data_IF_747971238923
#
_entry.id   IF_747971238923
#
_cell.length_a   1.000
_cell.length_b   1.000
_cell.length_c   1.000
_cell.angle_alpha   90.00
_cell.angle_beta   90.00
_cell.angle_gamma   90.00
#
_symmetry.space_group_name_H-M   'P 1'
#
loop_
_entity.id
_entity.type
_entity.pdbx_description
1 polymer ?
#
# COMPACT_ATOMS: atom_id res chain seq x y z
N UNK A 1 1.15 4.59 5.62
CA UNK A 1 0.53 5.79 3.75
C UNK A 1 -0.97 5.42 3.93
N UNK A 2 -2.02 6.43 4.02
CA UNK A 2 -4.17 5.70 4.21
C UNK A 2 -3.87 5.52 2.91
N UNK A 3 -4.85 4.94 2.48
CA UNK A 3 -5.21 4.79 1.07
C UNK A 3 -6.28 6.02 0.34
N UNK A 4 -6.54 5.93 -0.92
CA UNK A 4 -7.05 7.33 -1.24
C UNK A 4 -7.95 6.49 -1.75
N UNK A 5 -9.45 7.45 -1.44
CA UNK A 5 -11.10 7.02 -1.61
C UNK A 5 -11.48 8.41 -2.20
N UNK A 6 -12.80 7.94 -2.90
CA UNK A 6 -13.51 9.04 -2.87
C UNK A 6 -14.89 8.96 -2.53
N UNK A 7 -15.40 9.81 -1.91
CA UNK A 7 -16.22 10.14 -0.58
C UNK A 7 -17.59 10.84 -1.30
N UNK A 8 -18.71 10.34 -0.76
CA UNK A 8 -20.09 11.29 -1.44
C UNK A 8 -20.77 11.45 -0.08
N UNK A 9 -21.47 12.92 0.41
CA UNK A 9 -21.51 13.42 1.40
C UNK A 9 -23.52 12.96 1.22
N UNK A 10 -24.09 11.94 1.52
CA UNK A 10 -25.10 11.16 1.06
C UNK A 10 -26.14 11.84 2.01
N UNK A 11 -25.74 12.88 2.89
CA UNK A 11 -26.78 12.73 4.68
C UNK A 11 -26.95 14.68 4.12
N UNK A 12 -26.22 15.33 3.33
CA UNK A 12 -25.88 16.53 2.59
C UNK A 12 -27.43 16.65 1.77
N UNK A 13 -28.68 18.18 1.78
CA UNK A 13 -29.06 18.13 1.00
C UNK A 13 -29.03 17.71 -0.16
N UNK A 14 -27.59 18.69 -0.68
CA UNK A 14 -27.08 18.08 -1.92
C UNK A 14 -26.04 17.49 -1.56
N UNK A 15 -25.69 16.38 -1.80
CA UNK A 15 -24.81 15.83 -1.68
C UNK A 15 -23.37 15.99 -2.64
N UNK A 16 -22.06 16.28 -2.30
CA UNK A 16 -21.04 16.63 -2.96
C UNK A 16 -20.01 14.94 -2.67
N UNK A 17 -19.14 14.84 -4.25
CA UNK A 17 -18.18 13.95 -4.75
C UNK A 17 -16.86 14.87 -4.35
N UNK A 18 -15.92 13.91 -3.21
CA UNK A 18 -14.47 14.99 -2.96
C UNK A 18 -13.44 13.41 -2.77
N UNK A 19 -12.34 13.77 -3.14
CA UNK A 19 -11.33 12.89 -3.06
C UNK A 19 -10.54 13.06 -0.80
N UNK A 20 -10.85 11.84 -0.35
CA UNK A 20 -10.13 11.40 0.86
C UNK A 20 -9.23 10.68 0.91
N UNK A 21 -8.35 10.69 2.56
CA UNK A 21 -7.71 9.30 2.98
C UNK A 21 -8.30 8.50 4.28
N UNK A 22 -9.80 9.94 4.79
CA UNK A 22 -9.76 9.69 6.28
C UNK A 22 -11.68 9.17 5.51
N UNK A 23 -11.22 7.91 6.37
CA UNK A 23 -12.81 7.01 6.95
C UNK A 23 -12.86 7.56 8.03
N UNK A 24 -14.55 7.85 8.39
CA UNK A 24 -15.19 8.09 9.59
C UNK A 24 -16.47 7.90 9.75
N UNK A 25 -16.73 6.76 10.74
CA UNK A 25 -17.28 5.74 10.86
C UNK A 25 -19.52 6.58 11.07
N UNK A 26 -20.24 6.53 10.40
CA UNK A 26 -21.77 7.05 10.44
C UNK A 26 -21.26 8.65 9.55
N UNK A 27 -20.21 8.47 8.09
CA UNK A 27 -19.65 9.59 7.80
C UNK A 27 -20.41 9.70 5.87
N UNK A 28 -19.62 9.93 5.02
CA UNK A 28 -20.02 9.40 3.90
C UNK A 28 -20.24 8.34 3.17
N UNK A 29 -20.56 8.27 2.51
CA UNK A 29 -20.58 6.95 1.50
C UNK A 29 -19.25 7.28 0.59
N UNK A 30 -18.42 5.59 0.86
CA UNK A 30 -17.26 5.70 0.67
C UNK A 30 -16.98 4.54 -0.71
N UNK A 31 -16.00 5.04 -1.94
CA UNK A 31 -15.82 4.20 -2.60
C UNK A 31 -13.78 4.20 -3.18
N UNK A 32 -13.44 2.94 -3.29
CA UNK A 32 -12.25 2.51 -3.16
C UNK A 32 -12.04 1.53 -2.50
N UNK A 33 -10.62 1.03 -1.95
CA UNK A 33 -8.87 2.22 -2.15
C UNK A 33 -9.02 2.24 -3.66
N UNK A 34 -8.20 3.12 -3.56
CA UNK A 34 -7.81 3.38 -5.24
C UNK A 34 -6.05 3.26 -5.40
N UNK A 35 -5.40 3.00 -6.42
CA UNK A 35 -4.31 2.38 -6.73
C UNK A 35 -3.02 3.61 -6.45
N UNK A 36 -4.02 5.04 -6.46
CA UNK A 36 -2.87 6.31 -6.43
C UNK A 36 -3.96 7.69 -6.13
N UNK A 37 -3.57 8.76 -5.55
CA UNK A 37 -4.44 9.89 -5.70
C UNK A 37 -4.60 10.57 -6.66
N UNK A 38 -3.92 10.29 -7.39
CA UNK A 38 -3.67 10.45 -9.21
C UNK A 38 -5.15 9.82 -10.12
N UNK A 39 -5.37 8.48 -9.85
CA UNK A 39 -6.75 7.84 -10.08
C UNK A 39 -7.83 8.27 -9.31
N UNK A 40 -7.61 9.00 -8.14
CA UNK A 40 -9.10 9.28 -7.81
C UNK A 40 -9.09 10.30 -8.84
N UNK A 41 -8.30 11.38 -8.86
CA UNK A 41 -9.08 12.64 -9.25
C UNK A 41 -9.14 12.40 -10.29
N UNK A 42 -8.78 11.42 -10.97
CA UNK A 42 -8.87 11.45 -13.18
C UNK A 42 -10.38 11.14 -12.50
N UNK A 43 -10.87 9.76 -11.66
CA UNK A 43 -12.16 9.27 -11.65
C UNK A 43 -13.32 9.99 -11.41
N UNK A 44 -12.66 11.30 -10.37
CA UNK A 44 -13.79 13.05 -9.97
C UNK A 44 -13.86 13.57 -10.90
N UNK A 45 -12.91 13.49 -11.79
CA UNK A 45 -12.85 14.65 -13.12
C UNK A 45 -14.19 14.02 -14.18
N UNK A 46 -13.43 12.48 -14.72
CA UNK A 46 -15.13 11.97 -14.94
C UNK A 46 -16.36 12.18 -15.00
N UNK A 47 -16.23 12.08 -13.61
CA UNK A 47 -17.87 12.16 -12.85
C UNK A 47 -18.62 13.79 -13.06
N UNK A 48 -17.57 14.56 -13.09
CA UNK A 48 -17.99 16.05 -13.49
C UNK A 48 -18.11 16.35 -14.62
N UNK A 49 -17.51 15.13 -15.71
CA UNK A 49 -17.82 15.88 -16.94
C UNK A 49 -19.28 14.95 -17.15
N UNK A 50 -19.42 14.52 -17.07
CA UNK A 50 -20.73 13.38 -17.42
C UNK A 50 -22.07 13.55 -16.43
N UNK A 51 -22.04 13.98 -15.09
CA UNK A 51 -22.88 14.51 -14.28
C UNK A 51 -22.61 16.12 -13.99
N UNK A 52 -23.55 16.86 -13.76
CA UNK A 52 -23.23 18.90 -13.79
C UNK A 52 -23.60 18.53 -12.33
N UNK A 53 -22.68 17.66 -11.04
CA UNK A 53 -22.77 18.03 -9.47
C UNK A 53 -21.88 18.89 -9.19
N UNK A 54 -22.40 19.66 -7.64
CA UNK A 54 -21.40 20.53 -7.35
C UNK A 54 -19.80 20.28 -6.83
N UNK A 55 -18.86 21.13 -7.38
CA UNK A 55 -17.53 21.01 -6.61
C UNK A 55 -17.20 21.71 -5.65
N UNK A 56 -17.86 23.07 -4.86
CA UNK A 56 -17.92 24.35 -3.93
C UNK A 56 -17.75 23.26 -2.67
N UNK A 57 -16.88 23.63 -1.71
CA UNK A 57 -16.79 23.17 -0.66
C UNK A 57 -17.69 23.17 0.53
N UNK A 58 -18.01 22.57 1.38
CA UNK A 58 -18.37 22.56 2.62
C UNK A 58 -19.85 21.77 2.23
N UNK A 59 -21.01 21.68 3.74
CA UNK A 59 -22.46 20.71 3.46
C UNK A 59 -22.94 21.63 2.87
N UNK A 60 -22.94 23.20 2.98
CA UNK A 60 -24.34 23.59 2.08
C UNK A 60 -23.56 23.90 0.57
N UNK A 61 -24.31 24.76 -0.37
CA UNK A 61 -23.56 25.12 -1.46
C UNK A 61 -23.12 26.45 -1.35
N UNK A 62 -22.15 26.91 -1.52
CA UNK A 62 -22.08 28.44 -1.48
C UNK A 62 -21.74 28.56 -2.89
N UNK A 63 -21.73 30.21 -2.85
CA UNK A 63 -21.84 31.27 -1.87
C UNK A 63 -23.52 31.89 -1.98
N UNK A 64 -23.93 32.69 -0.99
CA UNK A 64 -25.49 33.63 -0.80
C UNK A 64 -25.60 34.15 -1.57
N UNK A 65 -25.22 34.51 -2.94
CA UNK A 65 -25.39 35.57 -3.76
C UNK A 65 -26.68 35.01 -4.83
N UNK A 66 -26.99 36.12 -5.24
CA UNK A 66 -28.07 35.69 -6.46
C UNK A 66 -27.61 35.39 -8.19
N UNK A 67 -26.44 35.18 -8.03
CA UNK A 67 -25.70 34.51 -9.47
C UNK A 67 -24.87 33.99 -9.28
N UNK A 68 -25.23 32.49 -10.24
CA UNK A 68 -24.82 31.16 -10.46
C UNK A 68 -23.50 31.69 -10.45
N UNK A 69 -22.18 30.58 -10.27
CA UNK A 69 -21.16 30.19 -10.73
C UNK A 69 -20.30 30.23 -12.22
N UNK A 70 -19.38 30.13 -12.26
CA UNK A 70 -18.64 29.95 -13.88
C UNK A 70 -19.10 28.21 -13.94
N UNK A 71 -19.02 27.83 -13.24
CA UNK A 71 -19.16 26.14 -13.62
C UNK A 71 -21.15 26.09 -13.95
N UNK A 72 -21.50 26.74 -13.49
CA UNK A 72 -23.32 26.56 -14.15
C UNK A 72 -22.99 27.40 -15.18
N UNK A 73 -23.08 28.12 -15.42
CA UNK A 73 -22.25 28.96 -17.12
C UNK A 73 -22.10 27.82 -18.24
N UNK A 74 -21.09 26.89 -17.28
CA UNK A 74 -20.20 26.11 -17.98
C UNK A 74 -21.17 24.72 -18.23
N UNK A 75 -22.14 24.49 -17.74
CA UNK A 75 -23.40 23.39 -17.40
C UNK A 75 -22.53 22.55 -16.78
N UNK A 76 -21.62 22.56 -16.04
CA UNK A 76 -20.89 21.81 -15.20
C UNK A 76 -21.46 21.63 -13.93
N UNK A 77 -22.59 22.07 -12.91
CA UNK A 77 -23.14 22.29 -12.22
C UNK A 77 -24.44 23.11 -12.29
N UNK A 78 -25.60 22.19 -11.56
CA UNK A 78 -26.69 22.85 -11.82
C UNK A 78 -27.19 23.69 -10.56
N UNK A 79 -25.84 24.76 -10.11
CA UNK A 79 -26.28 25.84 -9.20
C UNK A 79 -27.00 25.71 -8.20
N UNK A 80 -27.02 24.27 -7.52
CA UNK A 80 -28.26 24.20 -6.13
C UNK A 80 -27.99 25.34 -5.03
N UNK A 81 -26.87 26.25 -4.92
CA UNK A 81 -26.54 27.34 -4.14
C UNK A 81 -27.71 28.81 -4.62
N UNK A 82 -28.32 28.99 -5.81
CA UNK A 82 -28.86 29.89 -5.95
C UNK A 82 -30.60 29.27 -6.24
N UNK A 83 -31.08 27.94 -6.20
CA UNK A 83 -32.44 27.61 -6.34
C UNK A 83 -32.59 26.94 -7.48
N UNK A 84 -31.98 27.04 -8.79
CA UNK A 84 -31.64 26.37 -9.88
C UNK A 84 -32.28 25.05 -10.30
N UNK A 85 -32.16 24.36 -9.03
CA UNK A 85 -32.37 22.54 -8.73
C UNK A 85 -33.18 22.16 -7.59
N UNK A 86 -33.78 21.37 -7.98
CA UNK A 86 -34.53 20.81 -6.77
C UNK A 86 -33.77 19.77 -6.01
N UNK A 87 -34.18 19.76 -4.78
CA UNK A 87 -33.02 18.75 -3.89
C UNK A 87 -33.51 17.44 -4.54
N UNK A 88 -34.78 16.91 -4.85
CA UNK A 88 -35.06 15.48 -5.62
C UNK A 88 -34.23 15.56 -6.86
N UNK A 89 -34.42 15.98 -7.27
CA UNK A 89 -33.82 15.75 -9.01
C UNK A 89 -32.60 16.06 -8.74
N UNK A 90 -31.64 16.62 -7.69
CA UNK A 90 -29.84 16.60 -7.53
C UNK A 90 -30.02 15.36 -7.06
N UNK A 91 -30.77 14.88 -6.24
CA UNK A 91 -30.47 13.74 -5.67
C UNK A 91 -30.94 12.24 -6.57
N UNK A 92 -31.30 12.57 -7.44
CA UNK A 92 -31.53 11.27 -8.50
C UNK A 92 -30.22 11.69 -9.92
N UNK A 93 -29.41 12.30 -9.65
CA UNK A 93 -28.40 13.06 -10.03
C UNK A 93 -27.39 11.64 -9.32
N UNK A 94 -27.38 12.37 -8.02
CA UNK A 94 -26.04 11.48 -6.71
C UNK A 94 -26.22 10.11 -7.15
N UNK A 95 -27.16 9.48 -7.35
CA UNK A 95 -27.82 8.29 -7.37
C UNK A 95 -27.37 7.55 -8.82
N UNK A 96 -27.02 8.33 -9.95
CA UNK A 96 -26.53 7.70 -10.82
C UNK A 96 -24.99 8.05 -10.78
N UNK A 97 -24.72 8.61 -10.34
CA UNK A 97 -23.36 8.82 -9.80
C UNK A 97 -22.59 7.59 -8.57
N UNK A 98 -23.51 7.14 -8.05
CA UNK A 98 -23.02 6.44 -7.31
C UNK A 98 -23.44 4.82 -8.16
N UNK A 99 -24.34 4.92 -8.87
CA UNK A 99 -24.31 3.34 -9.82
C UNK A 99 -22.78 3.61 -10.85
N UNK A 100 -22.60 4.46 -11.24
CA UNK A 100 -21.20 4.92 -12.08
C UNK A 100 -20.36 3.90 -11.18
N UNK A 101 -19.73 4.80 -9.92
CA UNK A 101 -19.16 4.36 -9.31
C UNK A 101 -18.98 2.74 -8.71
N UNK A 102 -20.32 1.90 -8.65
CA UNK A 102 -20.39 1.04 -8.37
C UNK A 102 -20.09 -0.10 -9.84
N UNK A 103 -19.54 0.18 -10.64
CA UNK A 103 -19.46 -0.13 -12.06
C UNK A 103 -20.70 -0.75 -12.91
N UNK A 104 -22.11 0.07 -12.75
CA UNK A 104 -23.17 -0.74 -13.13
C UNK A 104 -23.22 0.37 -14.11
N UNK A 105 -22.37 0.62 -15.15
CA UNK A 105 -22.61 1.28 -16.43
C UNK A 105 -23.63 1.20 -17.04
N UNK A 106 -23.67 -0.31 -17.94
CA UNK A 106 -24.89 -0.77 -18.57
C UNK A 106 -26.19 -0.15 -18.28
N UNK A 107 -26.63 -0.24 -17.11
CA UNK A 107 -27.77 0.19 -16.28
C UNK A 107 -27.66 2.04 -16.46
N UNK A 108 -26.73 2.47 -16.37
CA UNK A 108 -26.80 4.00 -16.81
C UNK A 108 -27.03 4.18 -17.95
N UNK A 109 -26.38 3.17 -18.72
CA UNK A 109 -26.76 3.43 -20.31
C UNK A 109 -28.01 3.59 -20.85
N UNK A 110 -28.79 2.03 -20.41
CA UNK A 110 -29.81 2.17 -20.50
C UNK A 110 -30.81 3.39 -20.04
N UNK A 111 -30.59 3.56 -19.18
CA UNK A 111 -31.23 4.92 -18.28
C UNK A 111 -31.29 6.01 -18.87
N UNK A 112 -30.08 6.17 -19.59
CA UNK A 112 -29.71 7.64 -20.14
C UNK A 112 -30.50 7.24 -21.94
N UNK A 113 -30.56 6.16 -22.18
CA UNK A 113 -31.28 6.12 -23.67
C UNK A 113 -32.37 6.43 -23.53
N UNK A 114 -33.08 5.74 -22.49
CA UNK A 114 -34.84 6.06 -22.05
C UNK A 114 -34.88 7.64 -22.22
N UNK A 115 -34.21 8.39 -20.91
CA UNK A 115 -34.38 9.64 -21.40
C UNK A 115 -33.73 10.25 -22.60
N UNK A 116 -33.18 10.65 -23.37
CA UNK A 116 -33.36 10.76 -24.43
C UNK A 116 -33.78 10.65 -25.43
N UNK A 117 -34.44 9.32 -25.38
CA UNK A 117 -35.55 9.26 -26.25
C UNK A 117 -37.12 10.01 -25.83
N UNK A 118 -37.43 10.22 -24.42
CA UNK A 118 -38.52 10.69 -24.03
C UNK A 118 -38.01 12.29 -24.20
N UNK A 119 -37.00 13.18 -23.98
CA UNK A 119 -36.64 14.03 -24.41
C UNK A 119 -37.32 14.64 -26.10
N UNK A 120 -36.28 13.38 -26.80
CA UNK A 120 -36.76 13.74 -28.29
C UNK A 120 -38.36 13.52 -28.69
N UNK A 121 -39.10 12.74 -27.67
CA UNK A 121 -40.18 12.70 -28.19
C UNK A 121 -41.30 13.93 -27.85
N UNK A 122 -40.69 14.97 -26.62
CA UNK A 122 -41.03 16.10 -26.66
C UNK A 122 -40.66 17.37 -27.28
N UNK A 123 -39.61 17.17 -27.89
CA UNK A 123 -39.23 18.15 -29.09
C UNK A 123 -38.07 19.00 -28.61
N UNK A 124 -38.01 18.44 -27.15
CA UNK A 124 -36.75 19.32 -26.71
C UNK A 124 -35.47 18.45 -26.85
N UNK A 125 -34.81 18.81 -28.19
CA UNK A 125 -33.85 18.58 -28.91
C UNK A 125 -32.34 18.71 -28.18
N UNK A 126 -32.40 20.14 -27.58
CA UNK A 126 -31.56 20.25 -26.91
C UNK A 126 -31.06 19.30 -25.87
N UNK A 127 -31.83 18.98 -25.01
CA UNK A 127 -31.69 18.23 -23.48
C UNK A 127 -31.34 16.65 -24.08
N UNK A 128 -31.86 16.59 -25.61
CA UNK A 128 -31.71 15.35 -26.10
C UNK A 128 -30.35 15.07 -26.76
N UNK A 129 -29.91 16.21 -27.13
CA UNK A 129 -28.74 16.20 -27.32
C UNK A 129 -27.78 15.80 -26.39
N UNK A 130 -27.70 16.57 -25.44
CA UNK A 130 -26.98 16.88 -24.07
C UNK A 130 -26.77 15.43 -23.30
N UNK A 131 -28.05 14.82 -23.60
CA UNK A 131 -27.84 13.38 -23.20
C UNK A 131 -27.46 12.42 -23.82
N UNK A 132 -27.57 12.75 -24.99
CA UNK A 132 -26.59 11.68 -26.34
C UNK A 132 -25.02 12.17 -26.01
N UNK A 133 -24.84 13.11 -26.02
CA UNK A 133 -23.47 12.98 -25.69
C UNK A 133 -22.61 12.79 -24.57
N UNK A 134 -23.72 12.59 -23.42
CA UNK A 134 -23.47 11.88 -22.07
C UNK A 134 -23.23 10.30 -21.73
N UNK A 135 -24.27 10.03 -23.14
CA UNK A 135 -23.88 8.70 -23.19
C UNK A 135 -22.57 8.04 -24.37
N UNK A 136 -21.87 9.10 -24.99
CA UNK A 136 -20.91 9.05 -25.86
C UNK A 136 -20.00 9.10 -25.05
N UNK A 137 -19.78 9.70 -24.08
CA UNK A 137 -18.64 10.14 -23.25
C UNK A 137 -18.38 9.15 -22.28
N UNK A 138 -19.81 8.35 -22.03
CA UNK A 138 -20.04 7.44 -21.58
C UNK A 138 -19.16 6.25 -21.69
N UNK A 139 -19.79 5.83 -22.77
CA UNK A 139 -19.00 4.79 -23.72
C UNK A 139 -17.77 5.13 -23.83
N UNK A 140 -16.85 6.02 -24.04
CA UNK A 140 -15.50 6.07 -24.77
C UNK A 140 -14.87 5.94 -22.99
N UNK A 141 -15.40 6.29 -22.30
CA UNK A 141 -14.95 6.49 -20.66
C UNK A 141 -14.84 4.58 -20.55
N UNK A 142 -15.90 3.80 -20.78
CA UNK A 142 -15.86 2.29 -20.48
C UNK A 142 -15.02 1.81 -21.44
N UNK A 143 -15.18 2.42 -22.95
CA UNK A 143 -14.07 1.95 -23.70
C UNK A 143 -12.83 2.50 -23.51
N UNK A 144 -11.87 3.38 -22.81
CA UNK A 144 -10.97 3.68 -22.14
C UNK A 144 -10.62 2.24 -21.37
N UNK A 145 -11.69 2.12 -20.48
CA UNK A 145 -11.42 1.50 -19.46
C UNK A 145 -11.53 0.08 -20.11
N UNK A 146 -12.35 -0.31 -21.23
CA UNK A 146 -12.38 -1.50 -22.40
C UNK A 146 -10.84 -2.02 -22.62
N UNK A 147 -9.62 -1.86 -21.70
CA UNK A 147 -8.72 -2.61 -21.88
C UNK A 147 -8.99 -4.13 -20.46
N UNK A 148 -10.11 -4.63 -21.24
CA UNK A 148 -10.74 -5.55 -20.76
C UNK A 148 -11.06 -7.16 -21.51
N UNK A 149 -10.21 -8.04 -20.83
CA UNK A 149 -10.30 -9.09 -21.71
C UNK A 149 -11.22 -9.63 -21.66
N UNK A 150 -11.82 -10.10 -23.03
CA UNK A 150 -13.06 -10.93 -23.05
C UNK A 150 -12.52 -12.31 -22.39
N UNK A 151 -13.96 -12.52 -21.74
CA UNK A 151 -14.16 -13.84 -20.76
C UNK A 151 -14.31 -13.50 -19.78
N UNK A 152 -15.23 -14.15 -18.75
CA UNK A 152 -15.85 -14.11 -17.49
C UNK A 152 -14.77 -14.97 -17.20
N UNK A 153 -13.57 -15.40 -17.24
CA UNK A 153 -12.90 -15.69 -16.40
C UNK A 153 -11.62 -15.15 -15.80
N UNK A 154 -11.29 -15.91 -14.64
CA UNK A 154 -10.03 -15.30 -13.30
C UNK A 154 -9.01 -15.81 -13.70
N UNK A 155 -8.18 -14.90 -14.10
CA UNK A 155 -6.86 -14.50 -14.06
C UNK A 155 -6.25 -14.38 -13.19
N UNK A 156 -4.39 -14.49 -13.38
CA UNK A 156 -3.57 -13.66 -12.66
C UNK A 156 -2.25 -13.37 -13.75
N UNK A 157 -1.93 -12.28 -13.77
CA UNK A 157 -0.65 -11.92 -14.55
C UNK A 157 0.51 -11.59 -13.80
N UNK A 158 1.19 -12.30 -14.48
CA UNK A 158 2.88 -12.20 -13.22
C UNK A 158 3.69 -12.09 -13.97
N UNK A 159 4.69 -10.61 -14.06
CA UNK A 159 5.36 -10.59 -14.83
C UNK A 159 7.04 -10.32 -13.37
N UNK A 160 8.40 -9.75 -14.51
CA UNK A 160 9.47 -9.79 -13.44
C UNK A 160 10.17 -9.16 -14.21
N UNK A 161 10.99 -8.44 -13.59
CA UNK A 161 12.21 -7.29 -13.77
C UNK A 161 13.08 -7.74 -12.82
N UNK A 162 14.45 -7.94 -13.66
CA UNK A 162 15.48 -8.32 -12.76
C UNK A 162 17.11 -7.24 -12.64
N UNK A 163 17.03 -6.61 -11.79
CA UNK A 163 18.54 -5.90 -12.05
C UNK A 163 19.81 -6.53 -11.05
N UNK A 164 20.77 -6.81 -11.19
CA UNK A 164 22.06 -7.08 -10.49
C UNK A 164 21.34 -8.50 -9.60
N UNK A 165 21.23 -7.90 -8.12
CA UNK A 165 20.80 -9.33 -7.17
C UNK A 165 19.20 -9.18 -6.74
N UNK A 166 18.64 -8.34 -7.44
CA UNK A 166 17.15 -8.32 -7.20
C UNK A 166 16.65 -8.63 -8.36
N UNK A 167 15.28 -9.13 -8.14
CA UNK A 167 14.20 -9.12 -9.00
C UNK A 167 12.76 -8.44 -8.24
N UNK A 168 12.09 -7.80 -9.18
CA UNK A 168 10.57 -7.23 -8.77
C UNK A 168 10.04 -8.49 -9.52
N UNK A 169 8.84 -8.74 -8.73
CA UNK A 169 7.38 -9.77 -9.56
C UNK A 169 6.63 -8.84 -9.10
N UNK A 170 5.72 -8.53 -10.36
CA UNK A 170 3.97 -7.88 -10.31
C UNK A 170 3.17 -8.55 -10.14
N UNK A 171 2.25 -8.65 -9.45
CA UNK A 171 1.48 -9.68 -9.70
C UNK A 171 0.14 -8.71 -10.50
N UNK A 172 -0.74 -8.95 -10.98
CA UNK A 172 -2.14 -8.34 -11.20
C UNK A 172 -3.45 -9.58 -11.17
N UNK A 173 -4.31 -9.34 -10.48
CA UNK A 173 -5.22 -10.19 -9.73
C UNK A 173 -6.21 -9.88 -10.53
N UNK A 174 -7.15 -10.33 -11.26
CA UNK A 174 -8.24 -10.26 -12.81
C UNK A 174 -9.73 -11.54 -11.88
N UNK A 175 -10.01 -10.88 -11.19
CA UNK A 175 -11.14 -11.77 -11.14
C UNK A 175 -13.21 -11.13 -12.42
N UNK A 176 -13.47 -12.06 -12.78
CA UNK A 176 -14.40 -11.88 -13.96
C UNK A 176 -14.10 -10.33 -14.82
N UNK A 177 -13.25 -10.75 -15.34
CA UNK A 177 -12.27 -9.60 -16.15
C UNK A 177 -12.27 -8.05 -15.39
N UNK A 178 -12.27 -8.08 -14.44
CA UNK A 178 -11.52 -6.70 -13.52
C UNK A 178 -10.69 -7.25 -12.56
N UNK A 179 -9.40 -6.14 -12.62
CA UNK A 179 -8.22 -6.20 -12.02
C UNK A 179 -8.65 -5.65 -10.77
N UNK A 180 -8.55 -6.84 -9.88
CA UNK A 180 -8.88 -6.43 -8.29
C UNK A 180 -7.90 -6.63 -7.35
N UNK A 181 -6.67 -6.83 -7.44
CA UNK A 181 -5.66 -6.76 -6.73
C UNK A 181 -4.40 -5.87 -8.35
N UNK A 182 -3.13 -5.72 -6.83
CA UNK A 182 -2.35 -5.15 -7.88
C UNK A 182 -0.65 -5.62 -6.61
N UNK A 183 0.07 -6.85 -6.53
CA UNK A 183 0.91 -6.68 -5.45
C UNK A 183 2.50 -6.72 -5.94
N UNK A 184 3.07 -5.93 -5.82
CA UNK A 184 4.57 -6.63 -5.90
C UNK A 184 5.57 -7.10 -4.91
N UNK A 185 6.14 -7.92 -5.13
CA UNK A 185 7.38 -9.01 -4.89
C UNK A 185 8.54 -8.99 -4.80
N UNK A 186 9.23 -8.28 -3.85
CA UNK A 186 11.08 -8.56 -3.93
C UNK A 186 11.70 -9.60 -3.76
N UNK A 187 12.44 -10.30 -4.36
CA UNK A 187 13.32 -10.91 -4.93
C UNK A 187 14.23 -10.71 -4.21
N UNK A 188 15.28 -11.08 -3.47
CA UNK A 188 17.19 -11.26 -3.00
C UNK A 188 18.00 -12.31 -2.94
N UNK A 189 18.94 -11.99 -4.00
CA UNK A 189 19.48 -13.45 -4.21
C UNK A 189 19.79 -13.75 -5.35
N UNK A 190 18.76 -13.10 -6.57
CA UNK A 190 18.67 -14.09 -8.25
C UNK A 190 19.56 -13.50 -9.31
N UNK A 191 20.70 -13.50 -8.23
CA UNK A 191 21.88 -12.76 -9.33
C UNK A 191 22.54 -14.42 -10.12
N UNK A 192 22.23 -14.75 -11.21
CA UNK A 192 22.90 -15.43 -11.99
C UNK A 192 21.70 -16.86 -11.94
N UNK A 193 20.66 -16.24 -11.38
CA UNK A 193 19.31 -17.25 -11.56
C UNK A 193 18.54 -17.20 -13.00
N UNK A 194 18.04 -17.95 -13.57
CA UNK A 194 17.65 -17.40 -14.59
C UNK A 194 15.97 -17.15 -14.23
N UNK A 195 15.13 -16.24 -14.83
CA UNK A 195 13.84 -16.30 -14.54
C UNK A 195 12.65 -17.21 -14.37
N UNK A 196 13.02 -18.18 -15.49
CA UNK A 196 12.35 -19.37 -14.98
C UNK A 196 12.43 -19.93 -14.23
N UNK A 197 13.53 -20.16 -13.00
CA UNK A 197 13.91 -20.70 -11.85
C UNK A 197 13.14 -20.15 -10.87
N UNK A 198 13.12 -19.07 -10.75
CA UNK A 198 12.24 -18.17 -9.96
C UNK A 198 11.37 -17.68 -9.42
N UNK A 199 10.61 -17.60 -10.67
CA UNK A 199 9.32 -17.60 -11.35
C UNK A 199 8.58 -18.48 -10.74
N UNK A 200 9.08 -20.28 -11.07
CA UNK A 200 8.82 -21.13 -10.82
C UNK A 200 8.92 -21.26 -8.89
N UNK A 201 9.60 -21.03 -8.76
CA UNK A 201 9.70 -20.88 -6.46
C UNK A 201 8.60 -19.89 -6.53
N UNK A 202 8.58 -18.44 -7.12
CA UNK A 202 7.33 -17.67 -6.49
C UNK A 202 6.13 -18.43 -6.39
N UNK A 203 5.40 -18.89 -7.97
CA UNK A 203 4.36 -19.40 -7.99
C UNK A 203 3.74 -20.30 -6.92
N UNK A 204 4.97 -21.44 -6.28
CA UNK A 204 5.14 -22.87 -5.69
C UNK A 204 4.66 -22.08 -4.29
N UNK A 205 5.63 -20.69 -4.00
CA UNK A 205 5.33 -20.43 -2.44
C UNK A 205 4.05 -19.19 -2.55
N UNK A 206 3.53 -18.62 -3.41
CA UNK A 206 2.45 -17.31 -3.31
C UNK A 206 0.97 -18.31 -3.36
N UNK A 207 1.05 -19.53 -4.01
CA UNK A 207 -0.38 -20.27 -4.19
C UNK A 207 -0.66 -21.24 -2.45
N UNK A 208 1.05 -21.43 -2.12
CA UNK A 208 0.91 -22.33 -1.28
C UNK A 208 0.12 -21.44 -0.03
N UNK A 209 0.17 -20.13 0.18
CA UNK A 209 0.08 -19.29 1.28
C UNK A 209 -1.40 -18.70 0.89
N UNK A 210 -1.75 -18.51 -0.74
CA UNK A 210 -3.38 -18.04 -1.05
C UNK A 210 -4.35 -18.92 -1.56
N UNK A 211 -5.14 -19.30 -0.61
CA UNK A 211 -6.80 -20.40 -1.32
C UNK A 211 -7.07 -19.76 -2.23
N UNK A 212 -6.88 -19.13 -3.31
CA UNK A 212 -7.42 -18.26 -4.63
C UNK A 212 -6.56 -18.66 -6.17
N UNK A 213 -6.78 -19.73 -6.58
CA UNK A 213 -6.72 -20.16 -7.61
C UNK A 213 -7.26 -19.75 -8.96
N UNK A 214 -6.72 -19.08 -9.83
CA UNK A 214 -7.35 -18.28 -11.02
C UNK A 214 -7.39 -19.74 -11.95
N UNK A 215 -8.11 -19.43 -13.02
CA UNK A 215 -8.73 -20.63 -14.01
C UNK A 215 -7.13 -20.42 -14.94
N UNK A 216 -6.73 -19.51 -15.14
CA UNK A 216 -5.61 -18.94 -15.74
C UNK A 216 -4.08 -18.12 -15.51
N UNK A 217 -3.41 -18.73 -15.58
CA UNK A 217 -2.04 -17.66 -15.22
C UNK A 217 -0.95 -17.49 -16.25
N UNK A 218 -0.65 -16.00 -16.26
CA UNK A 218 0.11 -15.31 -17.40
C UNK A 218 1.00 -15.29 -16.86
N UNK A 219 2.38 -15.87 -17.43
CA UNK A 219 4.19 -15.52 -16.97
C UNK A 219 4.41 -14.98 -17.79
N UNK A 220 5.24 -13.76 -17.94
CA UNK A 220 6.58 -13.43 -18.71
C UNK A 220 7.20 -14.04 -19.21
N UNK A 221 7.50 -15.55 -19.17
CA UNK A 221 8.64 -16.55 -19.49
C UNK A 221 8.19 -17.52 -18.82
N UNK A 222 8.17 -18.22 -19.80
CA UNK A 222 8.40 -19.80 -19.21
C UNK A 222 9.09 -20.32 -18.07
N UNK A 223 8.15 -21.57 -17.36
CA UNK A 223 8.74 -21.36 -15.67
C UNK A 223 9.31 -23.31 -15.66
N UNK A 224 9.91 -23.42 -15.07
CA UNK A 224 10.04 -24.59 -14.75
C UNK A 224 9.31 -25.59 -13.72
N UNK A 225 9.13 -26.91 -14.07
CA UNK A 225 7.83 -27.56 -13.71
C UNK A 225 6.69 -27.15 -14.01
N UNK A 226 6.52 -26.55 -14.62
CA UNK A 226 5.01 -25.96 -16.07
C UNK A 226 4.08 -26.86 -15.80
N UNK A 227 4.34 -28.12 -15.94
CA UNK A 227 3.23 -29.15 -16.20
C UNK A 227 3.05 -29.21 -14.54
N UNK A 228 4.14 -29.83 -13.30
CA UNK A 228 3.37 -30.06 -12.04
C UNK A 228 3.19 -29.27 -11.61
N UNK A 229 3.18 -28.02 -11.94
CA UNK A 229 2.30 -26.50 -11.49
C UNK A 229 1.20 -26.79 -11.64
N UNK A 230 0.89 -26.89 -12.96
CA UNK A 230 -0.53 -26.84 -13.37
C UNK A 230 -1.53 -28.33 -12.66
N UNK A 231 -0.75 -29.23 -12.38
CA UNK A 231 -1.51 -30.49 -12.19
C UNK A 231 -1.83 -29.66 -10.49
N UNK A 232 -0.91 -29.77 -9.54
CA UNK A 232 -0.94 -29.46 -8.51
C UNK A 232 -1.98 -27.84 -8.45
N UNK A 233 -2.13 -27.02 -8.81
CA UNK A 233 -2.67 -25.84 -8.68
C UNK A 233 -4.55 -26.26 -9.66
N UNK A 234 -4.53 -26.95 -10.12
CA UNK A 234 -5.64 -27.51 -10.83
C UNK A 234 -6.29 -28.76 -9.63
N UNK A 235 -5.47 -29.88 -8.76
CA UNK A 235 -6.12 -30.34 -7.80
C UNK A 235 -6.33 -29.17 -6.56
N UNK A 236 -5.98 -28.19 -6.23
CA UNK A 236 -6.59 -27.18 -5.08
C UNK A 236 -7.55 -26.05 -5.41
N UNK A 237 -7.37 -25.84 -7.10
CA UNK A 237 -8.82 -25.22 -7.64
C UNK A 237 -10.24 -25.88 -7.77
N UNK A 238 -9.85 -27.66 -8.20
CA UNK A 238 -10.97 -28.93 -8.17
C UNK A 238 -10.81 -28.53 -9.23
N UNK A 239 -10.95 -27.47 -10.49
CA UNK A 239 -10.97 -27.06 -11.58
C UNK A 239 -9.36 -27.25 -12.69
N UNK A 240 -9.84 -27.27 -14.10
CA UNK A 240 -8.36 -27.56 -14.47
C UNK A 240 -8.20 -25.53 -14.54
N UNK A 241 -6.18 -25.52 -14.57
CA UNK A 241 -5.64 -24.38 -13.97
C UNK A 241 -5.05 -24.63 -15.32
N UNK A 242 -4.73 -23.59 -16.50
CA UNK A 242 -3.46 -22.93 -17.24
C UNK A 242 -2.72 -21.90 -16.88
N UNK A 243 -0.90 -22.24 -16.99
CA UNK A 243 -0.30 -21.31 -16.98
C UNK A 243 0.17 -21.23 -18.03
N UNK A 244 0.45 -20.22 -18.91
CA UNK A 244 0.54 -20.06 -20.33
C UNK A 244 1.73 -18.18 -20.30
N UNK A 245 2.44 -18.23 -21.88
CA UNK A 245 3.14 -16.85 -21.93
C UNK A 245 2.49 -16.53 -23.26
N UNK A 246 1.55 -15.38 -23.13
CA UNK A 246 1.18 -14.57 -24.13
C UNK A 246 2.18 -14.07 -25.12
N UNK A 247 1.95 -14.33 -26.21
CA UNK A 247 2.38 -14.51 -27.61
C UNK A 247 1.86 -13.56 -28.26
N UNK A 248 0.59 -13.11 -28.05
CA UNK A 248 -0.37 -11.98 -29.27
C UNK A 248 -1.40 -11.40 -28.34
N UNK A 249 -1.85 -10.54 -29.22
CA UNK A 249 -3.44 -10.17 -28.57
C UNK A 249 -3.50 -9.04 -27.54
N UNK A 250 -4.23 -9.48 -26.66
CA UNK A 250 -4.44 -8.36 -25.11
C UNK A 250 -3.83 -9.15 -24.05
N UNK A 251 -3.82 -10.12 -23.95
CA UNK A 251 -3.25 -11.27 -22.82
C UNK A 251 -1.81 -10.88 -23.12
N UNK A 252 -1.18 -10.58 -23.79
CA UNK A 252 0.19 -10.03 -24.22
C UNK A 252 0.63 -8.17 -24.14
N UNK A 253 -0.34 -7.54 -23.93
CA UNK A 253 -0.61 -6.44 -23.72
C UNK A 253 -0.79 -5.71 -22.54
N UNK A 254 -1.23 -6.60 -21.77
CA UNK A 254 -1.69 -6.71 -20.20
C UNK A 254 0.00 -7.51 -19.54
N UNK A 255 0.39 -8.38 -19.85
CA UNK A 255 1.81 -8.45 -19.77
C UNK A 255 2.94 -7.78 -19.80
N UNK A 256 2.84 -6.94 -21.04
CA UNK A 256 4.04 -5.96 -21.24
C UNK A 256 3.51 -4.68 -20.28
N UNK A 257 2.26 -4.49 -19.97
CA UNK A 257 2.44 -3.35 -18.85
C UNK A 257 2.71 -3.88 -17.10
N UNK A 258 2.23 -5.20 -16.86
CA UNK A 258 3.19 -5.73 -15.74
C UNK A 258 4.38 -6.03 -16.06
N UNK A 259 4.99 -6.17 -17.01
CA UNK A 259 6.18 -5.86 -16.99
C UNK A 259 7.31 -4.89 -17.15
N UNK A 260 6.86 -3.59 -17.24
CA UNK A 260 6.36 -1.94 -17.11
C UNK A 260 6.80 -1.85 -15.86
N UNK A 261 5.42 -2.63 -15.26
CA UNK A 261 5.61 -1.87 -13.69
C UNK A 261 6.40 -2.77 -13.11
N UNK A 262 6.31 -3.78 -13.20
CA UNK A 262 7.44 -4.87 -12.53
C UNK A 262 9.39 -4.16 -13.07
N UNK A 263 9.63 -3.34 -13.76
CA UNK A 263 10.75 -2.62 -13.75
C UNK A 263 10.55 -1.08 -13.22
N UNK A 264 9.77 -0.44 -13.11
CA UNK A 264 9.71 0.43 -12.80
C UNK A 264 9.73 0.55 -11.18
N UNK A 265 9.19 0.00 -10.55
CA UNK A 265 8.82 -0.36 -8.84
C UNK A 265 10.16 -1.21 -8.54
N UNK A 266 10.83 -1.97 -9.74
CA UNK A 266 11.93 -1.98 -8.89
C UNK A 266 12.93 -0.98 -9.19
N UNK A 267 13.15 -0.09 -10.02
CA UNK A 267 14.35 1.04 -10.24
C UNK A 267 13.63 1.54 -8.98
N UNK A 268 12.56 2.38 -8.88
CA UNK A 268 12.19 3.22 -7.53
C UNK A 268 12.73 2.62 -6.29
N UNK A 269 12.01 1.12 -6.15
CA UNK A 269 13.06 0.40 -4.86
C UNK A 269 14.17 0.16 -4.83
N UNK A 270 15.02 -0.17 -5.69
CA UNK A 270 16.35 0.08 -5.49
C UNK A 270 17.21 1.15 -5.25
N UNK A 271 16.62 2.20 -5.83
CA UNK A 271 17.37 3.79 -5.66
C UNK A 271 16.64 3.78 -4.10
N UNK A 272 15.47 3.83 -3.92
CA UNK A 272 15.56 3.71 -2.40
C UNK A 272 15.82 3.06 -1.13
N UNK A 273 16.66 1.95 -1.45
CA UNK A 273 17.18 1.26 -0.94
C UNK A 273 18.33 1.18 -0.64
N UNK A 274 18.97 2.01 -2.10
CA UNK A 274 20.75 2.84 -2.34
C UNK A 274 20.51 4.08 -1.38
N UNK A 275 19.29 4.70 -1.71
CA UNK A 275 19.27 5.97 -0.67
C UNK A 275 19.55 5.45 1.07
N UNK A 276 18.36 4.55 1.58
CA UNK A 276 18.29 4.31 2.92
C UNK A 276 19.54 3.72 3.29
N UNK A 277 20.58 2.62 2.26
CA UNK A 277 21.79 2.19 2.89
C UNK A 277 22.80 3.42 2.70
N UNK A 278 22.75 4.31 2.19
CA UNK A 278 23.76 5.34 2.23
C UNK A 278 23.23 6.12 2.99
N UNK A 279 22.31 6.60 3.31
CA UNK A 279 21.76 7.23 4.39
C UNK A 279 21.93 7.07 5.99
N UNK A 280 21.82 5.59 6.23
CA UNK A 280 22.19 4.35 7.51
C UNK A 280 23.74 4.38 7.67
N UNK A 281 24.17 3.91 6.30
CA UNK A 281 26.13 4.07 6.23
C UNK A 281 26.78 5.40 6.65
N UNK A 282 25.84 6.42 6.20
CA UNK A 282 26.76 8.22 6.60
C UNK A 282 26.61 8.48 8.26
N UNK A 283 25.35 7.88 8.50
CA UNK A 283 24.91 8.11 9.77
C UNK A 283 26.19 7.40 11.07
N UNK A 284 26.01 6.15 10.61
CA UNK A 284 27.20 5.07 11.40
C UNK A 284 28.64 5.71 11.25
N UNK A 285 29.10 6.16 9.88
CA UNK A 285 30.59 6.84 9.76
C UNK A 285 30.74 8.16 10.45
N UNK A 286 29.40 8.97 10.92
CA UNK A 286 29.86 10.14 11.18
C UNK A 286 29.54 10.09 13.07
N UNK A 287 28.90 8.76 13.89
CA UNK A 287 28.61 8.62 14.88
C UNK A 287 30.10 8.05 15.10
N UNK A 288 30.94 6.99 14.25
CA UNK A 288 32.45 6.49 13.96
C UNK A 288 32.83 7.54 14.64
N UNK A 289 33.10 8.96 14.18
CA UNK A 289 33.86 10.06 13.64
C UNK A 289 33.52 11.30 15.09
N UNK A 290 32.38 11.05 15.33
CA UNK A 290 31.90 11.99 16.54
C UNK A 290 32.70 11.22 18.27
N UNK A 291 32.43 10.08 18.23
CA UNK A 291 32.66 9.47 19.33
C UNK A 291 33.89 8.91 19.35
N UNK A 292 35.10 8.84 18.10
CA UNK A 292 36.22 8.44 17.96
C UNK A 292 36.25 6.79 18.21
N UNK A 293 35.51 6.07 17.68
CA UNK A 293 35.51 4.48 17.93
C UNK A 293 36.31 4.45 16.94
N UNK A 294 37.13 2.78 18.26
CA UNK A 294 38.43 2.56 17.29
C UNK A 294 37.97 1.40 16.14
N UNK A 295 36.42 1.14 16.09
CA UNK A 295 36.15 0.12 15.33
C UNK A 295 34.73 0.63 14.62
N UNK A 296 33.75 0.36 13.79
CA UNK A 296 32.94 0.70 12.79
C UNK A 296 31.91 -0.18 13.32
N UNK A 297 30.58 0.96 14.31
CA UNK A 297 29.52 0.41 15.01
C UNK A 297 28.19 -0.42 14.55
N UNK A 298 29.27 -1.72 13.96
CA UNK A 298 28.10 -2.60 13.32
C UNK A 298 27.21 -2.93 13.85
N UNK A 299 27.30 -3.76 15.28
CA UNK A 299 26.34 -4.13 16.15
C UNK A 299 26.61 -2.79 17.61
N UNK A 300 25.44 -2.21 17.82
CA UNK A 300 25.10 -1.40 19.35
C UNK A 300 23.94 -2.07 19.66
N UNK A 301 24.09 -1.87 20.84
CA UNK A 301 23.19 -2.56 22.51
C UNK A 301 22.87 -1.11 23.23
N UNK A 302 21.29 -1.43 23.33
CA UNK A 302 21.46 0.20 24.19
C UNK A 302 20.29 0.12 25.62
N UNK A 303 20.76 0.09 26.49
CA UNK A 303 20.32 0.02 28.05
C UNK A 303 19.61 1.20 28.42
N UNK A 304 18.66 0.43 29.18
CA UNK A 304 17.53 1.43 30.26
C UNK A 304 17.39 1.04 31.46
N UNK A 305 16.95 1.61 32.59
CA UNK A 305 16.23 1.09 33.69
C UNK A 305 14.74 1.48 33.53
N UNK A 306 14.07 0.68 34.02
CA UNK A 306 12.74 1.20 34.09
C UNK A 306 12.40 0.88 35.95
N UNK A 307 12.03 1.53 36.70
CA UNK A 307 11.65 1.54 38.15
C UNK A 307 10.09 1.42 37.83
N UNK A 308 9.47 -0.13 38.21
CA UNK A 308 7.72 0.44 38.57
C UNK A 308 7.59 0.74 39.83
N UNK A 309 6.97 2.02 40.36
CA UNK A 309 6.62 2.17 41.34
C UNK A 309 6.00 1.35 42.36
N UNK A 310 7.00 0.70 43.26
CA UNK A 310 6.86 -0.10 44.22
C UNK A 310 7.67 -1.71 44.29
N UNK A 311 8.12 -2.32 43.47
CA UNK A 311 8.79 -3.74 44.10
C UNK A 311 9.65 -4.13 43.14
N UNK A 312 9.57 -3.56 41.65
CA UNK A 312 10.80 -4.34 40.54
C UNK A 312 11.08 -3.51 39.65
N UNK A 313 12.33 -3.19 40.01
CA UNK A 313 13.35 -2.72 38.54
C UNK A 313 13.80 -3.73 37.34
N UNK A 314 13.45 -3.02 36.02
CA UNK A 314 13.17 -4.22 35.11
C UNK A 314 14.36 -3.20 33.93
N UNK A 315 15.64 -3.81 33.32
CA UNK A 315 16.53 -3.74 32.93
C UNK A 315 16.15 -3.69 31.33
N UNK A 316 16.21 -2.58 30.20
CA UNK A 316 16.08 -3.27 29.11
C UNK A 316 17.31 -3.58 27.88
N UNK A 317 17.34 -3.95 27.02
CA UNK A 317 18.47 -4.27 26.08
C UNK A 317 17.96 -4.23 24.92
N UNK A 318 17.77 -3.18 24.10
CA UNK A 318 17.72 -3.08 22.47
C UNK A 318 19.14 -2.85 21.75
N UNK A 319 18.67 -3.54 20.80
CA UNK A 319 20.14 -3.97 19.70
C UNK A 319 19.84 -3.47 18.03
N UNK A 320 20.97 -2.81 18.31
CA UNK A 320 20.63 -2.41 16.24
C UNK A 320 22.55 -3.17 15.85
N UNK A 321 21.35 -3.69 14.48
CA UNK A 321 22.96 -4.44 13.55
C UNK A 321 22.98 -4.08 12.26
N UNK A 322 23.71 -3.04 12.06
CA UNK A 322 24.15 -2.28 10.67
C UNK A 322 22.93 -1.01 10.99
N UNK A 323 22.71 -0.18 11.77
CA UNK A 323 21.99 0.81 11.83
C UNK A 323 20.43 0.75 11.91
N UNK A 324 19.76 -1.09 11.80
CA UNK A 324 18.41 -1.18 11.84
C UNK A 324 18.11 -2.13 13.43
N UNK A 325 17.24 -1.51 13.83
CA UNK A 325 16.61 -2.47 14.86
C UNK A 325 16.48 -3.99 15.12
N UNK A 326 17.64 -4.98 15.54
CA UNK A 326 17.36 -6.32 15.77
C UNK A 326 16.06 -7.01 16.69
N UNK A 327 15.17 -6.77 16.49
CA UNK A 327 13.82 -6.92 17.80
C UNK A 327 13.97 -8.23 17.97
N UNK A 328 14.65 -9.19 17.47
CA UNK A 328 14.98 -10.92 18.09
C UNK A 328 15.43 -10.91 18.72
N UNK A 329 16.65 -9.45 19.00
CA UNK A 329 17.41 -9.62 19.83
C UNK A 329 17.90 -8.88 21.36
N UNK A 330 16.35 -8.43 21.48
CA UNK A 330 15.85 -7.69 22.63
C UNK A 330 15.84 -8.84 23.76
N UNK A 331 16.09 -7.60 25.25
CA UNK A 331 16.12 -8.93 25.95
C UNK A 331 15.66 -7.97 27.31
N UNK A 332 15.10 -8.57 28.40
CA UNK A 332 14.54 -7.80 29.53
C UNK A 332 15.52 -8.38 30.64
N UNK A 333 16.04 -8.02 31.87
CA UNK A 333 16.91 -7.92 32.81
C UNK A 333 16.14 -7.72 33.85
N UNK A 334 15.23 -9.02 34.79
CA UNK A 334 15.14 -8.50 35.93
C UNK A 334 16.03 -8.02 36.48
N UNK A 335 16.09 -7.25 37.82
CA UNK A 335 17.49 -6.79 38.48
C UNK A 335 17.06 -7.85 40.01
N UNK A 336 18.56 -8.29 40.25
CA UNK A 336 18.63 -9.31 41.13
C UNK A 336 19.14 -9.18 42.76
N UNK A 337 20.39 -7.96 42.43
CA UNK A 337 21.59 -8.22 43.21
C UNK A 337 21.45 -6.52 44.15
N UNK A 338 20.59 -5.32 43.14
CA UNK A 338 20.85 -4.03 43.37
C UNK A 338 19.21 -3.71 44.32
N UNK A 339 19.26 -3.53 45.83
CA UNK A 339 18.87 -3.39 46.34
C UNK A 339 18.22 -1.24 46.41
N UNK A 340 17.08 -0.84 46.66
CA UNK A 340 16.99 0.78 46.34
C UNK A 340 16.65 1.16 44.88
N UNK A 341 16.89 2.48 44.58
CA UNK A 341 16.37 3.23 43.43
C UNK A 341 18.17 3.77 43.00
N UNK A 342 18.84 2.65 42.82
CA UNK A 342 20.14 3.11 42.40
C UNK A 342 20.36 2.62 40.52
N UNK A 343 19.79 3.77 39.51
CA UNK A 343 20.20 3.25 38.46
C UNK A 343 21.41 2.62 37.59
N UNK A 344 22.93 3.36 38.51
CA UNK A 344 23.78 3.15 37.82
C UNK A 344 24.20 1.55 38.89
N UNK A 345 24.08 1.33 39.89
CA UNK A 345 24.13 0.19 40.32
C UNK A 345 23.62 -1.21 39.35
N UNK A 346 21.92 -0.53 39.44
CA UNK A 346 21.22 -1.75 38.02
C UNK A 346 21.73 -1.69 37.19
N UNK A 347 22.25 -0.72 35.90
CA UNK A 347 22.71 -0.69 34.68
C UNK A 347 23.93 -1.63 34.87
N UNK A 348 25.12 -1.67 35.97
CA UNK A 348 26.22 -2.19 36.26
C UNK A 348 25.95 -3.69 36.48
N UNK A 349 24.84 -4.28 37.17
CA UNK A 349 24.72 -5.30 37.41
C UNK A 349 24.29 -6.13 35.77
N UNK A 350 22.82 -5.67 34.99
CA UNK A 350 22.52 -5.95 33.80
C UNK A 350 23.96 -5.97 32.68
N UNK A 351 24.51 -5.14 32.44
CA UNK A 351 25.71 -5.49 31.56
C UNK A 351 26.89 -6.14 32.23
N UNK A 352 27.20 -6.04 33.34
CA UNK A 352 27.82 -7.64 34.15
C UNK A 352 27.44 -8.78 33.45
N UNK A 353 25.83 -8.64 33.95
CA UNK A 353 25.45 -10.14 33.63
C UNK A 353 25.36 -10.09 32.24
N UNK A 354 25.29 -9.31 31.02
CA UNK A 354 25.17 -9.74 29.34
C UNK A 354 26.70 -9.69 29.01
N UNK A 355 27.94 -8.99 29.41
CA UNK A 355 28.94 -9.51 29.22
C UNK A 355 29.05 -11.42 29.86
N UNK A 356 29.07 -11.80 31.00
CA UNK A 356 29.22 -12.91 31.64
C UNK A 356 28.29 -14.12 30.31
N UNK A 357 27.35 -13.77 30.11
CA UNK A 357 26.60 -14.66 29.09
C UNK A 357 27.08 -14.72 27.60
N UNK A 358 28.24 -13.68 27.32
CA UNK A 358 28.94 -14.01 26.13
C UNK A 358 30.16 -14.77 26.34
N UNK A 359 30.71 -14.34 27.48
CA UNK A 359 31.93 -15.00 27.54
C UNK A 359 31.98 -16.55 28.53
N UNK A 360 30.14 -17.52 28.76
CA UNK A 360 29.72 -18.26 28.69
C UNK A 360 29.77 -19.07 27.48
N UNK A 361 30.22 -19.75 26.33
CA UNK A 361 30.00 -20.00 25.13
C UNK A 361 29.42 -20.96 25.54
N UNK A 362 29.03 -22.36 26.60
CA UNK A 362 28.62 -23.09 26.59
C UNK A 362 27.24 -22.85 26.66
N UNK A 363 26.38 -22.20 26.97
CA UNK A 363 24.69 -22.28 27.02
C UNK A 363 24.01 -22.51 26.02
N UNK A 364 23.17 -23.43 25.25
CA UNK A 364 23.04 -24.33 24.26
C UNK A 364 21.74 -23.06 24.17
N UNK A 365 20.75 -22.41 24.77
CA UNK A 365 19.92 -21.63 24.56
C UNK A 365 19.50 -20.28 24.00
N UNK A 366 20.84 -19.54 23.93
CA UNK A 366 20.54 -18.01 23.84
C UNK A 366 21.23 -17.42 22.76
N UNK A 367 21.25 -17.93 21.17
CA UNK A 367 22.39 -17.45 19.78
C UNK A 367 22.62 -15.74 20.21
N UNK A 368 21.64 -15.22 20.59
CA UNK A 368 21.66 -13.84 20.48
C UNK A 368 22.80 -12.79 21.50
N UNK A 369 23.62 -13.56 22.38
CA UNK A 369 24.03 -13.12 23.78
C UNK A 369 25.96 -13.37 23.38
N UNK A 370 25.72 -14.52 21.77
CA UNK A 370 27.06 -14.61 21.14
C UNK A 370 27.96 -14.01 20.49
N UNK A 371 27.15 -12.53 19.88
CA UNK A 371 27.85 -11.59 19.36
C UNK A 371 27.85 -10.46 20.19
N UNK A 372 29.62 -9.82 20.18
CA UNK A 372 30.03 -8.92 21.30
C UNK A 372 29.32 -7.50 20.75
N UNK A 373 28.68 -6.10 20.73
CA UNK A 373 28.48 -5.02 20.53
C UNK A 373 29.80 -4.49 20.11
N UNK A 374 29.63 -3.58 19.30
CA UNK A 374 31.03 -2.80 19.10
C UNK A 374 30.61 -1.30 19.62
N UNK A 375 29.47 -0.62 20.08
CA UNK A 375 29.05 0.39 20.95
C UNK A 375 28.05 0.17 22.05
N UNK A 376 28.29 0.25 22.96
CA UNK A 376 27.16 -0.01 24.09
C UNK A 376 26.23 1.69 24.52
N UNK A 377 25.09 2.08 24.22
CA UNK A 377 24.74 2.91 24.28
C UNK A 377 23.62 2.94 25.85
N UNK A 378 23.94 3.81 27.31
CA UNK A 378 23.18 3.75 28.40
C UNK A 378 22.50 4.78 28.19
N UNK A 379 20.88 4.81 28.83
CA UNK A 379 20.29 5.97 28.89
C UNK A 379 20.25 5.90 30.42
N UNK A 380 21.45 7.27 30.51
CA UNK A 380 21.69 8.10 32.09
C UNK A 380 22.38 9.11 32.00
N UNK A 381 22.00 10.09 32.44
CA UNK A 381 22.77 11.38 32.65
C UNK A 381 24.49 11.11 33.39
N UNK A 382 24.77 12.25 33.54
CA UNK A 382 26.38 12.57 34.24
C UNK A 382 25.98 12.20 35.48
N UNK A 383 26.21 11.10 36.40
CA UNK A 383 25.70 11.38 37.67
C UNK A 383 26.37 11.98 38.26
N UNK A 384 26.26 12.78 39.61
CA UNK A 384 26.87 13.30 40.37
C UNK A 384 28.08 12.41 41.04
N UNK A 385 29.41 13.67 40.93
CA UNK A 385 30.56 12.65 41.01
C UNK A 385 30.87 11.90 42.28
N UNK A 386 30.24 11.31 43.12
CA UNK A 386 30.73 10.50 43.92
C UNK A 386 31.11 9.50 44.23
N UNK A 387 32.19 9.64 44.35
CA UNK A 387 33.71 9.13 44.66
C UNK A 387 33.67 7.45 44.38
N UNK A 388 33.70 7.06 43.19
CA UNK A 388 34.18 6.06 42.38
C UNK A 388 33.89 6.12 41.06
N UNK A 389 34.93 6.50 40.31
CA UNK A 389 34.54 5.63 38.88
C UNK A 389 35.33 4.40 38.90
N UNK A 390 34.50 3.54 39.23
CA UNK A 390 34.55 1.78 38.94
C UNK A 390 34.19 1.84 37.12
N UNK A 391 35.05 1.55 36.78
CA UNK A 391 35.27 1.11 35.08
C UNK A 391 33.80 -0.01 34.97
N UNK A 392 32.90 0.29 34.14
CA UNK A 392 31.72 -0.35 33.36
C UNK A 392 32.05 -1.24 32.79
N UNK A 393 33.50 -1.71 32.51
CA UNK A 393 34.11 -2.74 32.21
C UNK A 393 35.75 -2.95 32.32
#
# INVERSE_FOLDING_TARGET
KKYPFIAITINDSYPRVFFTRKIVRDGPLYFGPFTSARAVRRTIKSIQTLFPIRNCKGPRPGKSASTPCLNFHLERCLAPCVGEVREEEYRRMIDQVILFLKGRHQDLIQHFERRMWDYSRQEDFEKAARVRDQITALKHMIEEQKISLDEEMDLDIIASAHKEEIACIELFSTRGGKMVARDHFLLEGVKGVEERVYLSSFLKLHYQETPIVPQEILVSTDIEDRELIEQWLTQERGSRVRVSVPLKGEKKRLMEMAAENAYYDLDFLAEKRRTEKESESGVLVELKEILDLPRFPRRMEGYDISTIMGQTSVGSMVVFEEGRSKKSDYKRFRIKTVDGQDDYAMLAEVIGRRVGRWLDQTSPWDSSFKKIPDLIVVDGGKGQPSGSRKRLL
#
